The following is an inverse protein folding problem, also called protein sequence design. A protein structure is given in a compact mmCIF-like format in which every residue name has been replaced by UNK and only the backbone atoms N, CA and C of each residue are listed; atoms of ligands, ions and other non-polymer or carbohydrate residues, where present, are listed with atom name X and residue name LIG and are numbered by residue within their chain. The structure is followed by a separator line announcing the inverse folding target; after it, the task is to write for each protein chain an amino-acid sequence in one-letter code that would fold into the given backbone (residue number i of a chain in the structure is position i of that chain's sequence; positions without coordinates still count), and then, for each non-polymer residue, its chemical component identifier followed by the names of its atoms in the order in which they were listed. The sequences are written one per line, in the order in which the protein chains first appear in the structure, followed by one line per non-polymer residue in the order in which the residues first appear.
data_IF_891639702637
#
_entry.id   IF_891639702637
#
_cell.length_a   1.000
_cell.length_b   1.000
_cell.length_c   1.000
_cell.angle_alpha   90.00
_cell.angle_beta   90.00
_cell.angle_gamma   90.00
#
_symmetry.space_group_name_H-M   'P 1'
#
loop_
_entity.id
_entity.type
_entity.pdbx_description
1 polymer ?
#
# COMPACT_ATOMS: atom_id res chain seq x y z
N UNK A 1 1.81 24.23 -9.59
CA UNK A 1 1.95 25.01 -8.66
C UNK A 1 1.23 23.91 -7.72
N UNK A 2 2.02 23.61 -7.03
CA UNK A 2 1.38 22.51 -6.16
C UNK A 2 0.58 22.79 -5.23
N UNK A 3 -0.67 22.21 -4.93
CA UNK A 3 -1.93 22.63 -3.91
C UNK A 3 -1.89 21.13 -3.51
N UNK A 4 -1.06 20.50 -2.50
CA UNK A 4 -1.61 19.14 -1.76
C UNK A 4 -1.96 20.09 -0.45
N UNK A 5 -3.22 19.89 -0.21
CA UNK A 5 -3.86 20.28 1.21
C UNK A 5 -2.91 19.37 1.87
N UNK A 6 -1.65 20.58 2.91
CA UNK A 6 -0.66 20.61 3.74
C UNK A 6 -0.96 19.81 4.87
N UNK A 7 -1.01 18.61 5.21
CA UNK A 7 -1.54 18.42 6.36
C UNK A 7 -0.08 18.60 7.47
N UNK A 8 -0.65 19.43 8.41
CA UNK A 8 -0.34 20.07 9.40
C UNK A 8 0.90 19.01 10.29
N UNK A 9 2.25 19.26 10.16
CA UNK A 9 3.32 17.78 10.75
C UNK A 9 2.38 18.34 12.04
N UNK A 10 1.74 16.95 12.52
CA UNK A 10 1.53 16.79 13.94
C UNK A 10 3.17 16.15 14.49
N UNK A 11 3.97 16.39 15.40
CA UNK A 11 4.79 16.03 15.92
C UNK A 11 4.77 14.61 16.94
N UNK A 12 5.49 13.48 16.70
CA UNK A 12 5.37 12.17 17.54
C UNK A 12 5.76 13.03 19.17
N UNK A 13 4.71 12.90 20.36
CA UNK A 13 4.93 13.69 21.63
C UNK A 13 5.21 12.39 22.47
N UNK A 14 6.18 12.43 23.15
CA UNK A 14 6.00 11.83 24.64
C UNK A 14 5.60 12.96 25.69
N UNK A 15 4.31 12.68 26.60
CA UNK A 15 4.11 13.59 27.69
C UNK A 15 4.50 12.87 29.11
N UNK A 16 5.48 13.33 29.68
CA UNK A 16 5.76 12.40 30.95
C UNK A 16 4.07 13.46 32.19
N UNK A 17 3.71 12.25 32.58
CA UNK A 17 2.61 12.39 34.03
C UNK A 17 3.62 12.17 35.15
N UNK A 18 2.68 12.59 36.32
CA UNK A 18 2.74 12.21 37.67
C UNK A 18 1.88 11.48 38.22
N UNK A 19 0.63 10.81 37.99
CA UNK A 19 -0.23 9.80 37.93
C UNK A 19 -1.15 9.50 36.75
N UNK A 20 -1.31 7.95 36.66
CA UNK A 20 -1.93 7.23 35.88
C UNK A 20 -3.06 7.11 35.64
N UNK A 21 -3.72 8.07 36.11
CA UNK A 21 -5.64 7.59 36.40
C UNK A 21 -6.39 9.12 35.57
N UNK A 22 -5.73 10.01 34.92
CA UNK A 22 -6.60 11.49 34.77
C UNK A 22 -6.11 11.78 33.22
N UNK A 23 -6.93 11.75 32.18
CA UNK A 23 -6.19 12.34 31.19
C UNK A 23 -6.30 13.75 30.52
N UNK A 24 -6.58 14.64 31.39
CA UNK A 24 -7.30 15.88 30.87
C UNK A 24 -6.61 17.04 31.82
N UNK A 25 -5.49 16.73 32.90
CA UNK A 25 -4.98 18.35 33.97
C UNK A 25 -3.78 18.60 32.84
N UNK A 26 -3.74 19.93 32.81
CA UNK A 26 -2.54 20.86 32.38
C UNK A 26 -1.16 20.74 33.02
N UNK A 27 -0.81 19.65 33.35
CA UNK A 27 0.14 18.85 34.32
C UNK A 27 1.13 18.34 33.63
N UNK A 28 1.00 17.84 32.15
CA UNK A 28 1.99 17.30 31.54
C UNK A 28 2.90 17.37 30.93
N UNK A 29 4.61 17.74 31.09
CA UNK A 29 5.91 17.89 30.79
C UNK A 29 5.84 17.03 28.76
N UNK A 30 6.53 18.06 28.00
CA UNK A 30 7.09 16.76 26.95
C UNK A 30 8.23 16.24 27.67
N UNK A 31 8.65 15.02 27.15
CA UNK A 31 10.15 14.26 27.17
C UNK A 31 10.84 14.33 26.34
N UNK A 32 12.12 15.06 26.57
CA UNK A 32 12.81 15.49 25.21
C UNK A 32 13.00 14.17 24.34
N UNK A 33 12.87 14.38 22.60
CA UNK A 33 13.32 13.13 21.47
C UNK A 33 14.55 13.32 21.81
N UNK A 34 15.43 12.42 21.87
CA UNK A 34 16.80 12.71 21.32
C UNK A 34 17.77 11.83 20.52
N UNK A 35 16.58 10.81 19.87
CA UNK A 35 17.52 10.31 18.55
C UNK A 35 15.93 9.48 17.83
N UNK A 36 15.93 9.59 16.69
CA UNK A 36 15.14 9.92 15.69
C UNK A 36 15.64 8.38 14.18
N UNK A 37 15.53 7.01 14.27
CA UNK A 37 15.46 6.15 13.26
C UNK A 37 14.08 5.90 12.76
N UNK A 38 14.46 6.38 11.03
CA UNK A 38 13.23 6.45 10.02
C UNK A 38 14.09 5.25 9.10
N UNK A 39 13.60 3.81 8.94
CA UNK A 39 13.37 2.69 7.71
C UNK A 39 12.12 2.73 7.19
N UNK A 40 12.68 2.99 5.87
CA UNK A 40 11.79 2.98 4.76
C UNK A 40 12.07 2.01 3.36
N UNK A 41 10.78 0.69 3.26
CA UNK A 41 11.28 0.25 2.41
C UNK A 41 9.92 0.12 1.61
N UNK A 42 10.60 -0.51 0.21
CA UNK A 42 10.30 -0.20 -0.76
C UNK A 42 10.23 -1.77 -1.74
N UNK A 43 8.79 -2.11 -2.05
CA UNK A 43 8.97 -3.38 -3.13
C UNK A 43 8.88 -2.82 -4.25
N UNK A 44 9.60 -2.81 -5.17
CA UNK A 44 9.40 -2.48 -7.00
C UNK A 44 8.59 -3.18 -7.38
N UNK A 45 7.71 -4.30 -6.91
CA UNK A 45 6.48 -4.88 -7.59
C UNK A 45 5.65 -4.15 -7.26
N UNK A 46 5.08 -3.75 -5.83
CA UNK A 46 4.35 -2.66 -5.74
C UNK A 46 4.77 -1.46 -5.58
N UNK A 47 5.25 -0.62 -6.11
CA UNK A 47 6.21 0.94 -5.35
C UNK A 47 5.01 1.31 -5.35
N UNK A 48 3.32 1.49 -5.23
CA UNK A 48 2.51 1.88 -4.57
C UNK A 48 2.24 2.13 -3.26
N UNK A 49 2.68 0.90 -2.65
CA UNK A 49 2.77 0.72 -0.65
C UNK A 49 3.99 0.68 -0.91
N UNK A 50 4.57 1.60 0.16
CA UNK A 50 5.86 1.59 0.84
C UNK A 50 5.74 1.24 2.82
N UNK A 51 6.21 0.32 3.22
CA UNK A 51 6.33 0.77 5.14
C UNK A 51 8.18 1.46 5.47
N UNK A 52 7.37 1.86 6.72
CA UNK A 52 8.21 2.66 7.31
C UNK A 52 8.13 2.23 8.49
N UNK A 53 9.05 2.49 9.27
CA UNK A 53 9.51 2.37 10.78
C UNK A 53 10.37 3.30 11.16
N UNK A 54 9.38 3.75 12.20
CA UNK A 54 10.08 5.03 12.90
C UNK A 54 10.40 4.82 14.35
N UNK A 55 11.81 4.56 14.88
CA UNK A 55 12.01 4.37 16.19
C UNK A 55 12.75 5.46 16.73
N UNK A 56 11.56 6.23 17.80
CA UNK A 56 12.35 7.27 18.72
C UNK A 56 12.78 6.71 20.03
N UNK A 57 13.68 7.74 20.29
CA UNK A 57 14.36 7.18 21.56
C UNK A 57 14.02 9.20 22.46
N UNK A 58 13.04 8.65 23.29
CA UNK A 58 12.70 10.07 24.83
C UNK A 58 13.66 10.22 26.11
N UNK A 59 14.06 11.04 26.29
CA UNK A 59 14.99 10.88 27.22
C UNK A 59 13.86 11.68 28.61
N UNK A 60 13.52 11.17 29.74
CA UNK A 60 13.46 11.74 31.30
C UNK A 60 14.06 12.68 31.46
N UNK A 61 14.12 13.79 31.20
CA UNK A 61 15.08 15.07 31.61
C UNK A 61 14.84 15.10 33.05
N UNK A 62 13.52 14.95 33.99
CA UNK A 62 13.13 15.25 35.26
C UNK A 62 13.59 14.16 35.94
N UNK A 63 13.96 14.40 37.23
CA UNK A 63 14.70 13.92 38.92
C UNK A 63 12.95 13.07 39.01
N UNK A 64 12.04 12.41 38.56
CA UNK A 64 11.05 11.99 39.35
C UNK A 64 10.53 10.99 38.29
N UNK A 65 9.91 9.15 38.57
CA UNK A 65 9.88 8.41 37.07
C UNK A 65 8.49 9.07 37.02
N UNK A 66 8.26 9.08 35.85
CA UNK A 66 7.18 9.63 34.99
C UNK A 66 6.62 8.64 33.96
N UNK A 67 4.91 8.41 34.03
CA UNK A 67 4.47 8.00 33.35
C UNK A 67 4.58 8.47 31.60
N UNK A 68 4.77 7.83 30.52
CA UNK A 68 4.99 8.83 29.17
C UNK A 68 3.10 7.97 28.35
N UNK A 69 2.87 9.52 27.94
CA UNK A 69 1.69 9.15 27.16
C UNK A 69 2.49 9.66 25.39
N UNK A 70 2.75 8.68 24.86
CA UNK A 70 2.84 8.87 23.65
C UNK A 70 1.64 8.83 22.48
N UNK A 71 2.17 9.97 21.39
CA UNK A 71 0.95 10.15 20.50
C UNK A 71 1.95 10.23 19.08
N UNK A 72 1.12 9.59 17.97
CA UNK A 72 1.88 9.69 16.63
C UNK A 72 0.76 9.34 15.63
N UNK A 73 0.50 10.65 14.85
CA UNK A 73 -0.18 10.96 13.87
C UNK A 73 0.32 10.63 13.08
N UNK A 74 -0.42 9.46 12.19
CA UNK A 74 -0.21 9.01 10.80
C UNK A 74 -0.27 9.51 9.51
N UNK A 75 0.13 9.57 8.45
CA UNK A 75 -0.27 9.99 7.23
C UNK A 75 -1.87 9.26 6.81
N UNK A 76 -2.94 10.40 5.99
CA UNK A 76 -4.42 10.12 6.22
C UNK A 76 -4.52 8.45 5.77
N UNK A 77 -3.74 8.12 4.56
CA UNK A 77 -4.12 6.57 4.50
C UNK A 77 -3.48 5.57 4.76
N UNK A 78 -2.42 6.12 5.68
CA UNK A 78 -1.29 5.01 6.39
C UNK A 78 -2.16 4.05 7.15
N UNK A 79 -1.83 2.49 7.16
CA UNK A 79 -2.46 1.60 8.21
C UNK A 79 -1.14 1.56 9.31
N UNK A 80 -1.15 1.30 10.62
CA UNK A 80 -0.33 0.57 11.23
C UNK A 80 -0.01 -0.91 11.26
N UNK A 81 0.99 -1.43 10.69
CA UNK A 81 1.56 -2.86 11.00
C UNK A 81 1.92 -2.92 12.35
N UNK A 82 2.84 -2.45 12.58
CA UNK A 82 3.17 -3.13 14.05
C UNK A 82 4.05 -1.60 14.82
N UNK A 83 4.54 -2.33 16.23
CA UNK A 83 4.77 -1.98 17.18
C UNK A 83 5.84 -2.01 18.01
N UNK A 84 6.74 -1.63 19.29
CA UNK A 84 7.33 -2.22 19.70
C UNK A 84 7.91 -0.93 20.74
N UNK A 85 8.21 -1.60 22.42
CA UNK A 85 8.95 -1.19 23.55
C UNK A 85 10.34 -1.55 23.98
N UNK A 86 11.12 -0.69 24.30
CA UNK A 86 12.45 -0.92 24.57
C UNK A 86 11.96 -1.47 26.31
N UNK A 87 12.68 -3.10 26.24
CA UNK A 87 12.86 -4.00 27.52
C UNK A 87 14.37 -3.80 27.64
N UNK A 88 14.61 -3.84 28.63
CA UNK A 88 16.04 -3.76 29.08
C UNK A 88 17.09 -3.41 27.75
N UNK A 89 16.72 -2.47 26.90
CA UNK A 89 17.60 -1.74 25.61
C UNK A 89 17.33 -2.22 24.84
N UNK A 90 16.06 -3.73 24.84
CA UNK A 90 15.98 -4.52 23.12
C UNK A 90 14.55 -4.33 22.95
N UNK A 91 14.18 -4.17 22.20
CA UNK A 91 12.96 -4.00 21.16
C UNK A 91 12.62 -5.12 21.81
N UNK A 92 10.87 -5.10 21.58
CA UNK A 92 10.26 -6.32 22.05
C UNK A 92 9.04 -5.90 21.32
N UNK A 93 8.70 -6.46 20.53
CA UNK A 93 7.18 -5.68 19.38
C UNK A 93 6.01 -6.00 20.11
N UNK A 94 5.16 -5.72 19.63
CA UNK A 94 3.79 -6.01 20.79
C UNK A 94 2.73 -6.47 19.90
N UNK A 95 2.21 -7.17 20.77
CA UNK A 95 1.21 -8.14 19.70
C UNK A 95 -0.57 -7.06 19.54
N UNK A 96 -0.61 -6.46 18.37
CA UNK A 96 -2.23 -6.29 18.35
C UNK A 96 -3.12 -7.29 18.80
N UNK A 97 -4.20 -6.69 19.87
CA UNK A 97 -5.03 -7.42 20.17
C UNK A 97 -6.31 -6.48 20.23
N UNK A 98 -7.82 -7.12 20.40
CA UNK A 98 -8.63 -6.71 20.32
C UNK A 98 -9.15 -5.60 21.45
N UNK A 99 -9.95 -4.56 20.84
CA UNK A 99 -9.53 -3.38 22.28
C UNK A 99 -10.45 -3.81 23.14
N UNK A 100 -11.55 -5.05 23.30
CA UNK A 100 -12.14 -5.47 24.75
C UNK A 100 -11.52 -6.37 24.86
N UNK A 101 -10.24 -7.11 24.77
CA UNK A 101 -9.47 -8.52 25.67
C UNK A 101 -8.38 -7.23 25.84
N UNK A 102 -8.06 -6.50 25.20
CA UNK A 102 -6.76 -5.24 25.95
C UNK A 102 -7.23 -5.07 27.19
N UNK A 103 -8.47 -4.02 27.03
CA UNK A 103 -9.07 -3.47 28.33
C UNK A 103 -8.83 -4.48 29.27
N UNK A 104 -9.65 -5.68 29.54
CA UNK A 104 -9.68 -6.94 30.46
C UNK A 104 -8.34 -7.11 31.02
N UNK A 105 -6.99 -7.37 30.15
CA UNK A 105 -6.16 -7.34 30.37
C UNK A 105 -5.16 -6.29 31.47
N UNK A 106 -5.36 -4.96 30.64
CA UNK A 106 -5.43 -3.88 31.15
C UNK A 106 -5.87 -3.82 32.79
N UNK A 107 -7.12 -4.09 33.61
CA UNK A 107 -7.85 -3.89 34.44
C UNK A 107 -7.42 -5.02 35.49
N UNK A 108 -6.57 -6.05 34.98
CA UNK A 108 -6.46 -7.31 35.87
C UNK A 108 -4.48 -6.94 36.36
N UNK A 109 -4.10 -6.31 35.01
CA UNK A 109 -2.51 -6.36 35.21
C UNK A 109 -1.92 -4.94 36.16
N UNK A 110 -2.75 -4.02 36.06
CA UNK A 110 -2.50 -2.62 36.74
C UNK A 110 -2.44 -3.23 38.63
N UNK A 111 -3.13 -4.31 38.86
CA UNK A 111 -3.71 -4.00 40.23
C UNK A 111 -2.21 -4.55 40.78
N UNK A 112 -1.13 -5.15 40.06
CA UNK A 112 -0.28 -5.31 40.26
C UNK A 112 1.42 -4.48 40.41
N UNK A 113 1.20 -3.40 39.92
CA UNK A 113 2.05 -2.63 39.55
C UNK A 113 3.51 -2.32 39.54
N UNK A 114 3.37 -3.83 38.51
CA UNK A 114 4.23 -3.87 37.23
C UNK A 114 3.91 -3.97 35.99
N UNK A 115 3.96 -3.40 35.07
CA UNK A 115 3.34 -3.57 34.00
C UNK A 115 4.20 -3.05 32.71
N UNK A 116 4.90 -2.98 31.75
CA UNK A 116 5.93 -2.36 30.90
C UNK A 116 4.90 -2.56 29.57
N UNK A 117 4.46 -1.73 29.50
CA UNK A 117 3.58 -0.80 28.43
C UNK A 117 2.37 -1.39 27.76
N UNK A 118 1.25 -0.67 27.52
CA UNK A 118 0.37 -0.75 27.37
C UNK A 118 -0.09 -0.03 25.96
N UNK A 119 -0.68 -0.60 24.80
CA UNK A 119 -1.37 -0.05 23.64
C UNK A 119 -2.80 0.27 23.05
N UNK A 120 -2.95 1.25 22.90
CA UNK A 120 -4.39 1.29 22.95
C UNK A 120 -4.48 1.95 21.36
N UNK A 121 -4.90 1.61 20.54
CA UNK A 121 -5.14 2.59 19.00
C UNK A 121 -6.71 2.90 19.10
N UNK A 122 -6.13 4.65 19.15
CA UNK A 122 -7.43 5.69 19.17
C UNK A 122 -8.17 5.78 17.60
N UNK A 123 -9.21 6.10 17.58
CA UNK A 123 -10.03 6.00 16.46
C UNK A 123 -9.57 7.16 15.73
N UNK A 124 -9.01 6.71 14.19
CA UNK A 124 -8.55 7.75 13.18
C UNK A 124 -7.59 7.60 12.74
N UNK A 125 -6.60 8.60 12.82
CA UNK A 125 -5.24 8.31 11.90
C UNK A 125 -4.56 8.66 13.14
N UNK A 126 -4.51 8.81 14.32
CA UNK A 126 -3.81 8.96 15.90
C UNK A 126 -3.68 7.42 16.23
N UNK A 127 -2.27 7.06 16.56
CA UNK A 127 -2.04 6.31 17.63
C UNK A 127 -1.54 6.70 18.47
N UNK A 128 -1.74 5.66 20.01
CA UNK A 128 -1.45 6.03 21.39
C UNK A 128 -1.18 5.26 22.01
N UNK A 129 0.08 5.37 22.72
CA UNK A 129 0.02 4.17 24.04
C UNK A 129 1.18 5.05 24.86
N UNK A 130 1.02 3.90 26.05
CA UNK A 130 1.50 4.36 28.02
C UNK A 130 2.48 3.72 27.96
N UNK A 131 3.43 4.30 28.43
CA UNK A 131 4.94 3.79 28.92
C UNK A 131 5.45 4.10 30.53
N UNK A 132 5.31 3.15 30.90
CA UNK A 132 5.45 3.48 32.45
C UNK A 132 6.31 2.24 33.00
N UNK A 133 7.18 2.43 34.07
CA UNK A 133 7.65 3.46 34.59
C UNK A 133 9.09 3.80 33.97
N UNK A 134 8.88 5.36 33.30
CA UNK A 134 9.78 6.48 33.09
C UNK A 134 10.92 6.53 33.84
N UNK A 135 11.97 6.35 34.18
CA UNK A 135 12.98 6.87 35.38
C UNK A 135 13.99 7.75 35.48
N UNK A 136 14.09 8.67 36.20
CA UNK A 136 14.99 9.93 36.00
C UNK A 136 15.95 9.87 35.09
N UNK A 137 16.38 10.64 34.16
CA UNK A 137 17.65 10.88 33.69
C UNK A 137 17.72 9.31 32.79
N UNK A 138 16.49 8.26 32.49
CA UNK A 138 16.71 7.10 31.54
C UNK A 138 16.00 7.72 30.39
N UNK A 139 16.10 6.64 29.35
CA UNK A 139 15.35 6.29 28.16
C UNK A 139 14.42 5.52 28.15
N UNK A 140 13.41 5.88 27.12
CA UNK A 140 12.12 4.86 26.30
C UNK A 140 12.62 5.13 25.19
N UNK A 141 12.39 3.67 24.58
CA UNK A 141 12.52 3.54 22.72
C UNK A 141 11.21 3.50 22.60
N UNK A 142 10.23 3.68 21.57
CA UNK A 142 8.91 3.52 21.21
C UNK A 142 9.51 3.23 19.36
N UNK A 143 8.95 2.21 18.90
CA UNK A 143 9.26 1.97 17.46
C UNK A 143 7.86 2.07 16.98
N UNK A 144 7.51 2.79 15.96
CA UNK A 144 5.82 2.55 15.21
C UNK A 144 6.03 1.86 13.38
N UNK A 145 5.27 1.31 13.26
CA UNK A 145 5.54 0.46 11.65
C UNK A 145 4.26 0.57 11.20
N UNK A 146 4.09 1.28 9.67
CA UNK A 146 2.95 1.73 9.11
C UNK A 146 3.27 1.15 7.71
N UNK A 147 2.28 1.15 6.84
CA UNK A 147 2.36 1.63 5.71
C UNK A 147 1.58 2.66 5.03
N UNK A 148 2.36 2.78 4.15
CA UNK A 148 1.66 4.10 3.66
C UNK A 148 1.60 4.07 2.22
N UNK A 149 0.70 4.79 1.38
CA UNK A 149 0.59 5.35 -0.09
C UNK A 149 1.69 6.38 -0.23
N UNK A 150 2.35 5.91 -1.64
CA UNK A 150 3.12 6.46 -3.05
C UNK A 150 2.18 7.67 -3.53
N UNK A 151 2.47 8.60 -3.69
CA UNK A 151 2.04 9.71 -4.65
C UNK A 151 2.14 9.78 -6.24
N UNK A 152 1.49 9.16 -6.98
CA UNK A 152 1.86 8.79 -8.60
C UNK A 152 2.16 10.00 -9.10
N UNK A 153 3.60 10.34 -10.12
CA UNK A 153 3.95 11.58 -10.67
C UNK A 153 4.98 10.53 -11.51
N UNK A 154 4.27 11.75 -12.90
CA UNK A 154 4.75 10.86 -14.10
C UNK A 154 4.55 9.73 -13.78
N UNK A 155 5.97 9.23 -14.68
CA UNK A 155 6.15 8.05 -14.62
C UNK A 155 7.56 7.06 -13.48
N UNK A 156 6.39 7.53 -12.37
CA UNK A 156 7.26 7.08 -11.30
C UNK A 156 6.31 7.40 -10.30
N UNK A 157 7.02 7.29 -8.63
CA UNK A 157 6.47 7.30 -7.52
C UNK A 157 7.00 8.29 -6.63
N UNK A 158 6.12 9.50 -6.12
CA UNK A 158 6.54 10.45 -4.64
C UNK A 158 6.49 9.81 -3.49
N UNK A 159 8.05 9.61 -3.02
CA UNK A 159 7.86 9.13 -1.56
C UNK A 159 7.78 10.37 -0.61
N UNK A 160 6.53 10.45 0.93
CA UNK A 160 7.30 11.50 0.97
C UNK A 160 7.30 11.12 2.83
N UNK A 161 8.75 11.10 3.18
CA UNK A 161 8.86 10.55 4.49
C UNK A 161 8.82 11.93 5.76
N UNK A 162 7.59 11.39 6.36
CA UNK A 162 8.38 12.57 7.44
C UNK A 162 9.14 12.79 8.35
N UNK A 163 10.13 13.08 8.89
CA UNK A 163 11.34 13.02 9.61
C UNK A 163 10.93 14.03 10.88
N UNK A 164 10.55 14.08 11.82
CA UNK A 164 9.36 15.01 12.80
C UNK A 164 9.93 14.74 13.82
N UNK A 165 10.86 16.22 14.11
CA UNK A 165 11.05 16.83 15.55
C UNK A 165 11.08 18.05 15.59
N UNK A 166 11.00 18.34 16.35
CA UNK A 166 11.47 19.87 17.48
C UNK A 166 12.27 20.53 17.94
N UNK A 167 12.75 19.63 18.50
CA UNK A 167 14.23 19.54 19.77
C UNK A 167 15.19 19.18 19.25
N UNK A 168 16.61 19.78 19.05
CA UNK A 168 17.88 19.17 19.26
C UNK A 168 17.68 17.96 19.56
N UNK A 169 18.31 17.06 17.91
CA UNK A 169 18.48 15.78 18.40
C UNK A 169 20.50 14.96 18.88
N UNK A 170 20.13 14.25 19.90
CA UNK A 170 21.86 13.67 19.52
C UNK A 170 22.13 12.87 18.25
N UNK A 171 21.01 12.14 17.89
CA UNK A 171 21.11 11.38 16.22
C UNK A 171 19.96 11.51 15.10
N UNK A 172 20.13 11.28 14.01
CA UNK A 172 19.66 10.85 13.21
C UNK A 172 19.61 10.01 12.28
N UNK A 173 19.19 8.79 11.84
CA UNK A 173 19.60 8.06 11.35
C UNK A 173 18.36 7.74 10.16
N UNK A 174 18.82 7.72 9.27
CA UNK A 174 17.59 7.47 8.17
C UNK A 174 18.46 6.59 6.65
N UNK A 175 17.48 5.48 6.66
CA UNK A 175 17.57 4.13 5.93
C UNK A 175 16.56 4.26 4.69
N UNK A 176 17.10 4.45 3.53
CA UNK A 176 15.56 4.22 2.25
C UNK A 176 15.90 3.19 1.76
N UNK A 177 15.23 1.84 1.47
CA UNK A 177 15.75 0.82 0.52
C UNK A 177 14.30 0.36 -0.16
N UNK A 178 15.02 0.70 -1.73
CA UNK A 178 14.03 0.23 -2.43
C UNK A 178 14.87 -0.85 -3.06
N UNK A 179 13.54 -2.19 -3.51
CA UNK A 179 14.19 -3.58 -4.14
C UNK A 179 13.40 -3.72 -5.72
N UNK A 180 13.92 -4.74 -6.26
CA UNK A 180 13.44 -5.12 -7.26
C UNK A 180 13.63 -3.97 -9.11
N UNK A 181 14.25 -3.04 -8.99
CA UNK A 181 14.44 -2.15 -9.82
C UNK A 181 16.11 -2.37 -10.58
N UNK A 182 15.78 -2.64 -11.43
CA UNK A 182 16.97 -2.94 -12.27
C UNK A 182 17.77 -1.46 -12.95
N UNK A 183 16.79 -0.48 -13.56
CA UNK A 183 17.44 0.10 -14.85
C UNK A 183 16.97 1.90 -14.30
N UNK A 184 16.14 2.12 -13.26
CA UNK A 184 16.40 3.40 -12.71
C UNK A 184 16.66 3.81 -11.34
N UNK A 185 17.90 4.75 -11.38
CA UNK A 185 18.27 5.32 -9.90
C UNK A 185 16.93 6.35 -9.46
N UNK A 186 16.92 6.16 -8.10
CA UNK A 186 15.66 6.89 -7.12
C UNK A 186 16.23 8.25 -7.57
N UNK A 187 15.97 9.67 -6.93
CA UNK A 187 16.18 10.74 -7.18
C UNK A 187 15.48 11.55 -6.11
N UNK A 188 16.33 12.43 -5.17
CA UNK A 188 15.59 13.46 -4.08
C UNK A 188 14.89 14.51 -4.90
N UNK A 189 13.70 15.01 -4.61
CA UNK A 189 13.35 16.29 -4.37
C UNK A 189 14.01 17.31 -3.99
N UNK A 190 14.10 18.37 -4.29
CA UNK A 190 14.11 19.63 -3.28
C UNK A 190 13.23 20.31 -3.13
N UNK A 191 13.42 19.82 -1.48
CA UNK A 191 12.23 21.28 -0.84
C UNK A 191 12.89 22.62 -1.53
N UNK A 192 11.89 23.75 -1.87
CA UNK A 192 11.67 24.96 -2.21
C UNK A 192 13.25 25.74 -1.63
N UNK A 193 13.49 25.52 -0.28
CA UNK A 193 14.61 26.24 0.70
C UNK A 193 16.10 25.37 0.66
N UNK A 194 16.19 24.02 0.40
CA UNK A 194 17.25 22.81 0.51
C UNK A 194 18.28 22.66 -0.79
N UNK A 195 19.08 23.30 -0.53
CA UNK A 195 20.31 22.96 -1.75
C UNK A 195 20.60 21.44 -1.80
N UNK A 196 20.19 20.72 -3.05
CA UNK A 196 20.20 19.62 -2.87
C UNK A 196 21.61 18.68 -2.47
N UNK A 197 22.50 19.60 -1.67
CA UNK A 197 23.94 18.80 -1.35
C UNK A 197 23.54 18.22 -0.18
N UNK A 198 22.48 18.29 0.24
CA UNK A 198 22.39 17.48 1.94
C UNK A 198 21.80 16.61 1.93
N UNK A 199 21.07 15.92 0.92
CA UNK A 199 20.38 14.88 0.94
C UNK A 199 21.25 13.47 0.55
N UNK A 200 21.10 12.29 1.38
CA UNK A 200 21.98 11.03 1.22
C UNK A 200 21.77 10.82 -0.35
N UNK A 201 22.52 10.21 -0.82
CA UNK A 201 22.67 9.48 -2.87
C UNK A 201 22.33 8.05 -2.32
N UNK A 202 21.12 7.88 -3.39
CA UNK A 202 20.81 6.28 -3.82
C UNK A 202 22.23 5.49 -4.14
N UNK A 203 22.57 4.49 -3.75
CA UNK A 203 23.44 3.76 -4.06
C UNK A 203 22.73 2.48 -4.50
N UNK A 204 23.51 2.07 -5.65
CA UNK A 204 22.91 0.79 -6.53
C UNK A 204 23.53 -0.68 -5.62
N UNK A 205 23.05 -1.73 -6.18
CA UNK A 205 23.48 -2.93 -4.87
C UNK A 205 23.33 -3.73 -6.21
N UNK A 206 23.91 -5.34 -6.30
CA UNK A 206 23.34 -6.43 -6.87
C UNK A 206 22.14 -6.90 -6.83
N UNK A 207 21.23 -7.16 -7.84
CA UNK A 207 19.90 -7.40 -7.92
C UNK A 207 18.98 -6.44 -7.71
N UNK A 208 18.93 -5.54 -8.36
CA UNK A 208 17.93 -3.87 -8.53
C UNK A 208 17.32 -3.40 -7.05
N UNK A 209 18.47 -3.39 -6.23
CA UNK A 209 18.41 -2.84 -5.04
C UNK A 209 19.29 -1.44 -5.00
N UNK A 210 18.48 -0.83 -4.18
CA UNK A 210 18.96 0.79 -3.84
C UNK A 210 18.71 1.25 -2.39
N UNK A 211 19.75 1.77 -2.14
CA UNK A 211 19.73 2.30 -0.73
C UNK A 211 20.18 3.44 -0.75
N UNK A 212 19.38 4.41 0.44
CA UNK A 212 19.79 5.93 0.62
C UNK A 212 20.10 6.02 2.17
N UNK A 213 21.06 6.41 2.71
CA UNK A 213 21.47 6.08 4.04
C UNK A 213 21.81 7.68 4.64
N UNK A 214 21.67 8.31 5.12
CA UNK A 214 21.88 9.54 6.29
C UNK A 214 21.99 9.29 7.75
N UNK A 215 22.98 9.80 8.26
CA UNK A 215 23.65 9.70 9.39
C UNK A 215 24.50 11.33 10.11
N UNK A 216 23.30 11.65 10.61
CA UNK A 216 23.81 13.09 11.35
C UNK A 216 23.85 12.80 12.79
N UNK A 217 25.07 13.21 13.45
CA UNK A 217 24.85 13.53 14.55
C UNK A 217 24.72 15.19 15.03
N UNK A 218 24.27 15.22 16.52
CA UNK A 218 24.08 16.59 16.78
C UNK A 218 23.10 17.52 15.84
N UNK A 219 22.11 17.16 15.34
CA UNK A 219 20.63 17.61 14.51
C UNK A 219 20.12 19.16 15.40
N UNK A 220 19.92 20.03 15.04
CA UNK A 220 19.42 21.20 15.33
C UNK A 220 17.93 21.29 13.91
N UNK A 221 16.85 21.60 14.67
CA UNK A 221 15.36 21.92 14.28
C UNK A 221 15.45 22.59 13.02
N UNK A 222 14.89 21.75 11.75
CA UNK A 222 14.87 23.06 10.86
C UNK A 222 13.62 24.46 11.10
N UNK A 223 13.76 25.54 10.63
CA UNK A 223 13.13 26.95 10.87
C UNK A 223 11.96 26.88 10.64
N UNK A 224 11.72 26.29 9.48
CA UNK A 224 10.75 26.08 8.12
C UNK A 224 9.52 25.39 8.95
N UNK A 225 9.25 24.25 9.90
CA UNK A 225 8.94 23.25 9.95
C UNK A 225 8.44 21.97 8.85
N UNK A 226 9.39 22.04 7.82
CA UNK A 226 9.26 21.32 6.79
C UNK A 226 10.01 19.79 6.75
N UNK A 227 10.23 19.30 7.60
CA UNK A 227 10.94 17.77 7.70
C UNK A 227 10.50 16.58 7.21
N UNK A 228 9.89 17.30 6.14
CA UNK A 228 9.66 16.01 4.89
C UNK A 228 10.97 15.75 3.44
N UNK A 229 11.17 14.55 4.02
CA UNK A 229 12.02 14.09 3.07
C UNK A 229 11.57 13.37 1.64
N UNK A 230 11.64 14.11 0.52
CA UNK A 230 10.86 13.35 -0.60
C UNK A 230 11.80 13.33 -1.46
N UNK A 231 11.34 11.95 -2.35
CA UNK A 231 12.03 11.44 -3.72
C UNK A 231 11.08 10.87 -4.48
N UNK A 232 11.31 10.76 -5.61
CA UNK A 232 10.93 9.92 -6.40
C UNK A 232 11.92 8.62 -6.77
N UNK A 233 10.85 7.29 -6.96
CA UNK A 233 11.40 6.54 -7.64
C UNK A 233 10.84 6.11 -9.05
N UNK A 234 11.56 6.64 -10.40
CA UNK A 234 11.05 6.22 -11.32
C UNK A 234 10.74 4.98 -11.38
N UNK A 235 9.68 4.56 -12.23
CA UNK A 235 9.21 3.22 -12.36
C UNK A 235 8.95 2.89 -14.06
N UNK A 236 9.59 1.94 -14.72
CA UNK A 236 9.27 1.15 -15.99
C UNK A 236 8.14 0.29 -15.79
N UNK A 237 7.00 1.07 -15.75
CA UNK A 237 5.75 0.36 -15.58
C UNK A 237 5.62 -0.90 -16.32
N UNK A 238 6.11 -1.96 -15.79
CA UNK A 238 5.87 -3.74 -16.63
C UNK A 238 3.93 -3.60 -16.72
N UNK A 239 3.85 -4.35 -18.12
CA UNK A 239 2.50 -3.64 -18.44
C UNK A 239 2.22 -5.02 -17.67
N UNK A 240 2.09 -6.16 -16.91
CA UNK A 240 1.51 -6.94 -15.44
C UNK A 240 2.47 -7.48 -14.89
N UNK A 241 2.77 -7.28 -13.66
CA UNK A 241 3.45 -8.49 -12.70
C UNK A 241 2.45 -8.84 -11.31
N UNK A 242 3.02 -10.21 -11.88
CA UNK A 242 2.40 -10.97 -10.52
C UNK A 242 3.31 -11.40 -9.52
N UNK A 243 2.41 -11.32 -8.34
CA UNK A 243 3.94 -12.09 -7.23
C UNK A 243 3.02 -12.98 -6.43
N UNK A 244 3.58 -14.10 -5.92
CA UNK A 244 2.66 -15.13 -5.30
C UNK A 244 3.55 -15.10 -3.76
N UNK A 245 3.05 -15.27 -2.81
CA UNK A 245 3.67 -15.32 -1.21
C UNK A 245 2.93 -16.35 -1.05
N UNK A 246 3.46 -17.12 0.02
CA UNK A 246 3.48 -18.33 0.37
C UNK A 246 3.48 -18.45 1.52
N UNK A 247 1.97 -18.11 2.44
CA UNK A 247 2.21 -18.01 4.11
C UNK A 247 2.02 -20.04 4.42
N UNK A 248 2.89 -20.26 5.68
CA UNK A 248 2.75 -22.35 5.97
C UNK A 248 1.34 -22.06 6.50
N UNK A 249 0.89 -21.26 7.50
CA UNK A 249 -0.42 -21.10 8.40
C UNK A 249 -1.94 -21.04 7.01
N UNK A 250 -2.07 -19.91 6.34
CA UNK A 250 -3.13 -19.55 5.66
C UNK A 250 -3.42 -19.48 4.02
N UNK A 251 -1.97 -20.21 3.65
CA UNK A 251 -1.84 -20.95 1.93
C UNK A 251 -1.16 -19.96 1.37
N UNK A 252 -1.44 -19.71 -0.23
CA UNK A 252 -1.25 -18.68 -0.88
C UNK A 252 -1.86 -17.20 -1.17
N UNK A 253 -0.76 -16.14 -1.08
CA UNK A 253 -1.56 -15.14 -1.88
C UNK A 253 -1.19 -14.84 -3.02
N UNK A 254 -2.05 -14.03 -3.99
CA UNK A 254 -1.27 -13.51 -5.04
C UNK A 254 -1.47 -11.99 -5.68
N UNK A 255 -0.67 -11.32 -5.82
CA UNK A 255 -0.96 -9.80 -6.07
C UNK A 255 -0.65 -9.77 -7.47
N UNK A 256 -1.26 -9.01 -8.31
CA UNK A 256 -1.39 -9.00 -9.70
C UNK A 256 -1.51 -6.97 -9.49
N UNK A 257 -0.52 -6.72 -10.27
CA UNK A 257 -0.32 -4.98 -10.34
C UNK A 257 -0.23 -4.82 -12.36
N UNK A 258 -0.74 -4.29 -12.50
CA UNK A 258 -1.43 -4.35 -14.16
C UNK A 258 -1.87 -2.80 -14.27
N UNK A 259 -0.33 -2.18 -15.32
CA UNK A 259 -0.57 -0.86 -15.59
C UNK A 259 -1.53 -0.47 -16.70
N UNK A 260 -2.66 -0.25 -16.36
CA UNK A 260 -3.25 0.41 -18.02
C UNK A 260 -2.29 1.11 -18.97
N UNK A 261 -2.31 0.82 -20.14
CA UNK A 261 -1.13 1.79 -20.96
C UNK A 261 -2.46 2.87 -21.14
N UNK A 262 -1.43 3.96 -21.19
CA UNK A 262 -1.85 5.51 -21.02
C UNK A 262 -2.46 5.90 -22.11
N UNK A 263 -3.35 6.07 -22.58
CA UNK A 263 -4.19 6.38 -24.06
C UNK A 263 -3.06 7.01 -24.97
N UNK A 264 -1.85 7.44 -24.88
CA UNK A 264 -1.08 8.46 -25.76
C UNK A 264 -0.24 7.37 -26.07
N UNK A 265 -0.64 6.17 -26.88
CA UNK A 265 -0.08 5.47 -28.57
C UNK A 265 -1.62 5.02 -29.38
N UNK A 266 -2.56 5.93 -29.28
CA UNK A 266 -3.03 5.94 -30.60
C UNK A 266 -2.19 5.14 -31.76
N UNK A 267 -2.53 3.41 -31.82
CA UNK A 267 -1.79 2.80 -32.98
C UNK A 267 -2.08 4.03 -34.36
N UNK A 268 -1.01 4.58 -34.36
CA UNK A 268 -0.85 5.12 -35.70
C UNK A 268 -0.43 4.43 -36.90
N UNK A 269 -0.78 2.65 -36.67
CA UNK A 269 -0.58 2.00 -37.74
C UNK A 269 -2.14 1.52 -38.18
N UNK A 270 -2.76 2.34 -38.99
CA UNK A 270 -3.74 1.73 -39.85
C UNK A 270 -3.10 0.75 -40.42
N UNK A 271 -3.86 -0.66 -40.01
CA UNK A 271 -3.53 -1.79 -40.88
C UNK A 271 -5.11 -2.13 -40.56
N UNK A 272 -5.54 -2.04 -42.03
CA UNK A 272 -6.84 -2.46 -42.75
C UNK A 272 -7.49 -3.96 -42.47
N UNK A 273 -7.07 -4.32 -41.12
CA UNK A 273 -7.99 -5.67 -40.64
C UNK A 273 -9.53 -5.56 -40.92
N UNK A 274 -9.92 -6.61 -41.94
CA UNK A 274 -11.57 -6.42 -42.21
C UNK A 274 -12.52 -7.10 -41.51
N UNK A 275 -11.81 -7.42 -40.02
CA UNK A 275 -12.60 -7.91 -38.78
C UNK A 275 -11.59 -8.21 -37.41
N UNK A 276 -12.37 -7.99 -36.76
CA UNK A 276 -11.56 -8.07 -35.39
C UNK A 276 -12.20 -9.89 -34.89
N UNK A 277 -11.57 -10.28 -34.85
CA UNK A 277 -11.58 -11.84 -33.92
C UNK A 277 -11.49 -11.80 -32.25
N UNK A 278 -12.56 -12.23 -32.04
CA UNK A 278 -12.21 -11.88 -30.23
C UNK A 278 -12.69 -12.90 -29.72
N UNK A 279 -12.41 -13.56 -28.79
CA UNK A 279 -12.44 -14.89 -27.80
C UNK A 279 -13.07 -14.10 -26.55
N UNK A 280 -14.18 -14.71 -26.19
CA UNK A 280 -14.79 -14.48 -24.73
C UNK A 280 -15.34 -15.64 -23.87
N UNK A 281 -14.18 -15.56 -22.89
CA UNK A 281 -13.90 -16.88 -22.12
C UNK A 281 -14.70 -16.45 -20.63
N UNK A 282 -16.08 -17.58 -20.64
CA UNK A 282 -16.88 -17.30 -20.15
C UNK A 282 -17.65 -18.29 -18.66
N UNK A 283 -17.33 -17.68 -17.73
CA UNK A 283 -17.52 -19.04 -16.44
C UNK A 283 -18.56 -18.62 -16.22
N UNK A 284 -19.40 -20.43 -16.59
CA UNK A 284 -20.39 -20.33 -16.05
C UNK A 284 -20.81 -21.88 -15.29
N UNK A 285 -20.17 -21.46 -13.84
CA UNK A 285 -19.99 -21.88 -12.77
C UNK A 285 -21.10 -21.39 -11.76
N UNK A 286 -21.34 -22.47 -10.49
CA UNK A 286 -22.08 -22.42 -9.74
C UNK A 286 -22.36 -21.07 -8.94
N UNK A 287 -20.81 -20.34 -8.53
CA UNK A 287 -20.78 -19.31 -7.66
C UNK A 287 -21.10 -17.93 -8.55
N UNK A 288 -21.61 -18.11 -9.70
CA UNK A 288 -21.61 -16.87 -10.82
C UNK A 288 -23.72 -16.99 -10.79
N UNK A 289 -24.49 -18.15 -9.82
CA UNK A 289 -25.89 -18.50 -10.42
C UNK A 289 -26.17 -16.90 -10.13
N UNK A 290 -26.29 -16.83 -8.89
CA UNK A 290 -26.91 -15.48 -8.50
C UNK A 290 -26.53 -14.25 -8.15
N UNK A 291 -25.46 -14.00 -9.91
CA UNK A 291 -25.33 -12.72 -10.00
C UNK A 291 -25.99 -11.55 -11.69
N UNK A 292 -27.04 -11.80 -11.47
CA UNK A 292 -27.90 -11.48 -12.54
C UNK A 292 -27.55 -9.97 -13.37
N UNK A 293 -27.63 -9.05 -11.89
CA UNK A 293 -27.22 -7.95 -12.09
C UNK A 293 -25.44 -7.59 -12.56
N UNK A 294 -24.61 -8.20 -12.42
CA UNK A 294 -22.90 -8.34 -12.42
C UNK A 294 -23.63 -9.03 -14.40
N UNK A 295 -23.83 -9.81 -14.72
CA UNK A 295 -23.97 -10.18 -16.07
C UNK A 295 -24.56 -9.13 -16.74
N UNK A 296 -25.63 -8.27 -16.39
CA UNK A 296 -25.96 -7.74 -17.26
C UNK A 296 -24.86 -6.11 -16.94
N UNK A 297 -23.96 -5.58 -16.18
CA UNK A 297 -23.30 -4.73 -15.81
C UNK A 297 -22.13 -5.01 -16.80
N UNK A 298 -21.16 -6.67 -17.03
CA UNK A 298 -20.43 -7.62 -17.84
C UNK A 298 -20.97 -7.13 -19.47
N UNK A 299 -21.90 -7.58 -19.68
CA UNK A 299 -22.64 -7.07 -21.05
C UNK A 299 -22.88 -5.55 -21.56
N UNK A 300 -23.42 -5.00 -20.83
CA UNK A 300 -23.66 -3.40 -21.09
C UNK A 300 -22.04 -2.64 -21.38
N UNK A 301 -21.06 -3.37 -20.66
CA UNK A 301 -19.61 -3.48 -20.40
C UNK A 301 -19.09 -3.71 -22.01
N UNK A 302 -19.53 -4.52 -22.38
CA UNK A 302 -19.07 -5.76 -23.69
C UNK A 302 -19.78 -4.81 -24.83
N UNK A 303 -21.14 -4.44 -24.39
CA UNK A 303 -21.55 -3.64 -25.80
C UNK A 303 -21.00 -2.12 -25.97
N UNK A 304 -20.09 -1.29 -24.94
CA UNK A 304 -19.93 -0.12 -25.13
C UNK A 304 -18.57 -0.21 -25.80
N UNK A 305 -17.64 -1.04 -25.80
CA UNK A 305 -16.62 -1.91 -26.12
C UNK A 305 -17.26 -2.15 -27.67
N UNK A 306 -17.73 -3.06 -27.97
CA UNK A 306 -18.08 -3.17 -29.38
C UNK A 306 -18.39 -2.35 -30.50
N UNK A 307 -19.70 -1.97 -29.69
CA UNK A 307 -20.48 -0.43 -30.48
C UNK A 307 -19.04 0.50 -30.74
N UNK A 308 -17.81 0.26 -30.15
CA UNK A 308 -16.91 1.87 -30.74
C UNK A 308 -16.35 0.63 -31.75
N UNK A 309 -15.74 -0.35 -31.43
CA UNK A 309 -15.08 -1.39 -32.68
C UNK A 309 -16.38 -1.27 -33.63
N UNK A 310 -17.52 -1.49 -33.35
CA UNK A 310 -18.24 -1.91 -34.39
C UNK A 310 -18.38 -0.87 -36.02
N UNK A 311 -18.00 0.35 -35.63
CA UNK A 311 -18.45 1.58 -35.56
C UNK A 311 -16.89 1.75 -36.93
N UNK A 312 -15.78 1.12 -36.64
CA UNK A 312 -14.74 1.25 -37.05
C UNK A 312 -14.34 -0.28 -38.25
N UNK A 313 -14.95 -1.00 -38.12
CA UNK A 313 -14.86 -2.82 -38.39
C UNK A 313 -16.19 -3.22 -38.91
N UNK A 314 -17.28 -2.65 -39.08
CA UNK A 314 -18.85 -3.14 -39.51
C UNK A 314 -19.43 -4.71 -38.73
N UNK A 315 -18.16 -5.20 -38.42
CA UNK A 315 -18.37 -6.33 -38.51
C UNK A 315 -17.30 -7.19 -37.33
N UNK A 316 -17.56 -8.08 -36.32
CA UNK A 316 -16.68 -8.73 -35.73
C UNK A 316 -17.14 -9.99 -35.41
N UNK A 317 -16.23 -10.72 -35.26
CA UNK A 317 -16.19 -12.47 -35.65
C UNK A 317 -15.96 -12.59 -33.63
N UNK A 318 -16.78 -13.07 -33.05
CA UNK A 318 -16.77 -13.43 -31.47
C UNK A 318 -16.82 -15.03 -31.45
N UNK A 319 -16.17 -15.87 -30.46
CA UNK A 319 -15.73 -17.14 -30.42
C UNK A 319 -16.29 -17.21 -28.64
N UNK A 320 -17.65 -17.47 -28.37
CA UNK A 320 -17.41 -17.55 -27.06
C UNK A 320 -17.34 -18.92 -26.18
N UNK A 321 -16.54 -18.94 -25.48
CA UNK A 321 -16.29 -20.26 -24.49
C UNK A 321 -16.85 -20.20 -23.40
N UNK A 322 -18.09 -21.32 -22.75
CA UNK A 322 -18.30 -21.97 -21.70
C UNK A 322 -17.41 -22.44 -21.11
N UNK A 323 -17.06 -22.18 -19.94
CA UNK A 323 -16.11 -23.28 -19.35
C UNK A 323 -16.84 -23.30 -17.40
N UNK A 324 -16.70 -24.39 -16.82
CA UNK A 324 -16.64 -24.28 -15.64
C UNK A 324 -16.02 -25.21 -15.51
N UNK A 325 -16.50 -26.78 -14.29
CA UNK A 325 -15.62 -27.91 -14.26
C UNK A 325 -15.40 -28.35 -15.83
N UNK A 326 -15.83 -28.45 -16.73
CA UNK A 326 -15.24 -28.60 -18.15
C UNK A 326 -15.51 -27.74 -19.29
N UNK A 327 -14.87 -27.48 -20.02
CA UNK A 327 -15.30 -26.44 -21.35
C UNK A 327 -16.47 -26.78 -22.29
N UNK A 328 -17.14 -25.79 -22.77
CA UNK A 328 -18.22 -26.34 -23.49
C UNK A 328 -17.42 -26.15 -25.26
N UNK A 329 -18.08 -26.81 -25.92
CA UNK A 329 -17.99 -26.47 -27.46
C UNK A 329 -17.54 -25.02 -27.69
N UNK A 330 -17.10 -24.18 -28.64
CA UNK A 330 -17.00 -22.61 -28.76
C UNK A 330 -18.12 -22.73 -29.89
N UNK A 331 -18.84 -21.53 -29.41
CA UNK A 331 -19.50 -20.86 -30.05
C UNK A 331 -19.00 -19.93 -30.87
N UNK A 332 -19.34 -19.48 -32.04
CA UNK A 332 -19.08 -18.78 -33.07
C UNK A 332 -20.33 -17.79 -33.71
N UNK A 333 -19.84 -16.61 -33.15
CA UNK A 333 -21.05 -15.51 -33.08
C UNK A 333 -20.61 -14.49 -34.23
N UNK A 334 -21.07 -13.82 -35.19
CA UNK A 334 -20.95 -12.90 -36.12
C UNK A 334 -21.61 -11.63 -35.68
N UNK A 335 -21.32 -10.67 -34.96
CA UNK A 335 -21.76 -9.69 -34.38
C UNK A 335 -21.36 -8.24 -35.43
N UNK A 336 -22.63 -8.06 -35.46
CA UNK A 336 -23.10 -6.64 -36.38
C UNK A 336 -23.60 -5.70 -35.73
N UNK A 337 -23.92 -4.45 -36.12
CA UNK A 337 -24.14 -3.10 -35.47
C UNK A 337 -25.84 -3.42 -35.17
N UNK A 338 -26.76 -3.93 -35.60
CA UNK A 338 -28.18 -4.38 -35.49
C UNK A 338 -28.39 -5.58 -35.14
N UNK A 339 -27.68 -6.24 -34.77
CA UNK A 339 -27.94 -7.99 -33.67
C UNK A 339 -27.12 -8.19 -32.80
N UNK A 340 -27.86 -7.11 -31.80
CA UNK A 340 -27.11 -7.01 -30.24
C UNK A 340 -27.67 -7.71 -29.34
N UNK A 341 -29.41 -7.83 -29.54
CA UNK A 341 -30.04 -8.75 -28.98
C UNK A 341 -29.66 -10.18 -29.13
N UNK A 342 -29.58 -10.49 -30.44
CA UNK A 342 -29.21 -11.96 -30.64
C UNK A 342 -28.03 -12.23 -29.88
N UNK A 343 -26.69 -11.67 -29.93
CA UNK A 343 -25.69 -11.67 -29.26
C UNK A 343 -25.60 -11.99 -27.52
N UNK A 344 -26.66 -11.53 -26.72
CA UNK A 344 -26.98 -11.70 -25.34
C UNK A 344 -27.92 -12.75 -25.38
N UNK A 345 -28.50 -13.32 -25.94
CA UNK A 345 -29.36 -14.47 -25.99
C UNK A 345 -28.40 -15.59 -26.01
N UNK A 346 -26.87 -15.53 -26.48
CA UNK A 346 -26.10 -16.71 -25.75
C UNK A 346 -25.66 -17.09 -24.79
N UNK A 347 -26.01 -15.67 -24.03
CA UNK A 347 -25.72 -15.44 -22.53
C UNK A 347 -26.83 -15.48 -21.53
N UNK A 348 -28.41 -15.36 -21.61
CA UNK A 348 -29.21 -15.19 -21.06
C UNK A 348 -29.81 -16.82 -20.24
N UNK A 349 -29.48 -18.19 -21.17
CA UNK A 349 -30.21 -19.29 -21.19
C UNK A 349 -29.00 -20.50 -20.92
N UNK A 350 -27.76 -19.96 -20.45
CA UNK A 350 -26.85 -20.22 -19.78
C UNK A 350 -27.36 -20.92 -18.46
N UNK A 351 -27.15 -22.73 -18.11
CA UNK A 351 -27.07 -23.19 -16.96
C UNK A 351 -26.42 -22.79 -16.43
N UNK A 352 -25.68 -22.12 -15.03
CA UNK A 352 -24.79 -22.05 -14.52
C UNK A 352 -24.46 -23.14 -12.94
N UNK A 353 -24.30 -23.85 -13.19
CA UNK A 353 -23.38 -25.12 -12.53
C UNK A 353 -22.11 -25.79 -12.45
N UNK A 354 -21.74 -26.58 -11.43
CA UNK A 354 -20.24 -27.13 -11.49
C UNK A 354 -19.26 -25.89 -10.68
N UNK A 355 -17.99 -26.40 -10.64
CA UNK A 355 -17.00 -25.30 -9.97
C UNK A 355 -15.81 -24.96 -11.48
N UNK A 356 -15.21 -23.62 -11.38
CA UNK A 356 -14.75 -23.34 -11.82
C UNK A 356 -13.38 -23.44 -11.87
N UNK A 357 -13.13 -24.21 -13.10
CA UNK A 357 -11.65 -24.89 -13.71
C UNK A 357 -10.68 -23.83 -14.84
N UNK A 358 -10.10 -23.06 -14.01
CA UNK A 358 -9.13 -22.13 -14.92
C UNK A 358 -8.08 -23.20 -16.12
N UNK A 359 -7.46 -23.60 -15.28
CA UNK A 359 -6.63 -24.56 -16.36
C UNK A 359 -6.80 -25.37 -17.31
N UNK A 360 -7.99 -25.46 -17.50
CA UNK A 360 -8.28 -26.00 -19.10
C UNK A 360 -8.18 -24.76 -19.87
N UNK A 361 -8.29 -22.91 -19.33
CA UNK A 361 -8.20 -22.55 -20.52
C UNK A 361 -6.23 -22.53 -21.06
N UNK A 362 -5.81 -22.94 -20.86
CA UNK A 362 -4.09 -23.64 -21.45
C UNK A 362 -4.10 -24.32 -22.31
N UNK A 363 -4.81 -25.26 -22.43
CA UNK A 363 -5.58 -26.30 -23.57
C UNK A 363 -6.23 -25.82 -24.73
N UNK A 364 -7.04 -24.68 -24.91
CA UNK A 364 -7.51 -23.37 -25.91
C UNK A 364 -6.44 -23.27 -27.06
N UNK A 365 -6.33 -24.03 -27.95
CA UNK A 365 -5.71 -23.14 -29.50
C UNK A 365 -6.62 -23.39 -30.49
N UNK A 366 -6.30 -22.14 -31.08
CA UNK A 366 -7.10 -21.76 -32.33
C UNK A 366 -6.39 -21.73 -33.50
N UNK A 367 -6.60 -22.30 -34.80
CA UNK A 367 -6.22 -22.52 -36.22
C UNK A 367 -5.77 -20.82 -36.49
N UNK A 368 -6.85 -19.93 -36.33
CA UNK A 368 -6.55 -18.26 -36.52
C UNK A 368 -6.29 -17.74 -35.44
N UNK A 369 -5.54 -16.59 -35.58
CA UNK A 369 -5.16 -15.82 -34.06
C UNK A 369 -6.23 -15.13 -34.10
N UNK A 370 -6.53 -14.97 -32.43
CA UNK A 370 -7.26 -14.11 -31.70
C UNK A 370 -6.74 -12.58 -31.49
N UNK A 371 -7.66 -11.66 -31.82
CA UNK A 371 -7.17 -10.44 -32.01
C UNK A 371 -7.16 -9.84 -30.01
N UNK A 372 -8.03 -10.63 -29.42
CA UNK A 372 -8.45 -10.04 -28.38
C UNK A 372 -9.47 -11.17 -27.20
N UNK A 373 -9.02 -11.27 -25.95
CA UNK A 373 -9.71 -12.27 -25.12
C UNK A 373 -10.16 -11.51 -23.94
N UNK A 374 -11.24 -11.50 -23.58
CA UNK A 374 -12.39 -11.87 -22.45
C UNK A 374 -12.53 -12.42 -21.76
N UNK A 375 -12.19 -12.36 -20.35
CA UNK A 375 -12.56 -13.54 -19.53
C UNK A 375 -12.95 -12.97 -18.18
N UNK A 376 -14.24 -13.60 -17.50
CA UNK A 376 -15.69 -13.41 -16.99
C UNK A 376 -15.03 -14.36 -15.97
N UNK A 377 -14.95 -14.31 -14.61
CA UNK A 377 -15.42 -15.46 -13.60
C UNK A 377 -15.55 -14.71 -12.39
#
# INVERSE_FOLDING_TARGET
MFSASMSRAIFPMIFGRRHPDKLSDGASTPLQLVRLQIEQKVDGNFPFIHQISTTMTFKNTHHIIVEGAFEFTLPEKATICGYGLDIDGVIVDGVVVEKQAARIMFEKEVRKRIDPGFVELVTGNLFRTRVYPIAPQQTRTVRVIYQDQAITHNNGFLYQIPVPFQTRLDSLDVVLTCYGQETVIPSFVANSNGTASNYPQFVSHSNGKYTAELHLTTVEPSVENEQILSYILPVSLKPVMSTVEKDASVGAYFAISCALPTPNQLRTDQLDIPSKRICILWDASLSRSNSKENRTLELDGLKKIFDTWLTRFNKIEIIIILFRNNMNEPIIFQLLPNNWNDFIQNFQDIPYDGATNLSQLSSIHFIQPIDYYFLFS
#
